data_IF_373728153494
#
_entry.id   IF_373728153494
#
_cell.length_a   1.000
_cell.length_b   1.000
_cell.length_c   1.000
_cell.angle_alpha   90.00
_cell.angle_beta   90.00
_cell.angle_gamma   90.00
#
_symmetry.space_group_name_H-M   'P 1'
#
loop_
_entity.id
_entity.type
_entity.pdbx_description
1 polymer ?
#
# COMPACT_ATOMS: atom_id res chain seq x y z
N UNK A 1 -12.14 -0.67 2.72
CA UNK A 1 -11.00 -1.96 2.74
C UNK A 1 -11.05 -3.40 2.63
N UNK A 2 -12.21 -4.04 3.21
CA UNK A 2 -12.56 -5.20 3.08
C UNK A 2 -12.99 -5.80 1.54
N UNK A 3 -13.83 -4.72 1.25
CA UNK A 3 -14.18 -4.70 -0.39
C UNK A 3 -13.34 -5.01 -1.60
N UNK A 4 -12.39 -4.36 -0.89
CA UNK A 4 -11.21 -3.79 -2.00
C UNK A 4 -9.98 -5.20 -1.90
N UNK A 5 -9.91 -5.72 -0.36
CA UNK A 5 -9.02 -6.38 -0.15
C UNK A 5 -9.69 -8.09 -1.38
N UNK A 6 -11.07 -8.11 -0.81
CA UNK A 6 -11.63 -9.34 -1.36
C UNK A 6 -11.47 -9.29 -3.12
N UNK A 7 -11.64 -7.95 -3.34
CA UNK A 7 -11.22 -7.74 -5.18
C UNK A 7 -9.93 -8.02 -5.48
N UNK A 8 -9.14 -7.30 -4.49
CA UNK A 8 -7.33 -7.71 -5.05
C UNK A 8 -6.73 -9.30 -5.02
N UNK A 9 -7.88 -10.22 -3.72
CA UNK A 9 -7.55 -11.50 -3.78
C UNK A 9 -7.85 -12.51 -4.61
N UNK A 10 -9.23 -12.37 -5.15
CA UNK A 10 -9.95 -12.92 -6.40
C UNK A 10 -8.70 -12.38 -7.59
N UNK A 11 -8.38 -10.77 -7.97
CA UNK A 11 -7.82 -10.88 -9.15
C UNK A 11 -6.06 -11.15 -9.30
N UNK A 12 -5.69 -10.69 -7.88
CA UNK A 12 -3.61 -10.78 -8.16
C UNK A 12 -3.29 -12.69 -7.15
N UNK A 13 -4.53 -13.35 -6.64
CA UNK A 13 -3.64 -14.36 -6.17
C UNK A 13 -4.20 -15.65 -7.59
N UNK A 14 -3.34 -16.12 -8.03
CA UNK A 14 -3.95 -17.36 -8.78
C UNK A 14 -5.16 -18.17 -8.06
N UNK A 15 -6.11 -19.21 -9.46
CA UNK A 15 -6.83 -19.66 -8.72
C UNK A 15 -6.31 -21.04 -8.40
N UNK A 16 -6.72 -21.94 -7.36
CA UNK A 16 -6.31 -22.77 -6.69
C UNK A 16 -6.91 -23.80 -6.09
N UNK A 17 -8.32 -23.75 -6.54
CA UNK A 17 -9.66 -24.46 -5.54
C UNK A 17 -9.15 -26.14 -5.68
N UNK A 18 -8.82 -26.73 -6.50
CA UNK A 18 -8.22 -28.09 -6.38
C UNK A 18 -6.80 -28.55 -6.74
N UNK A 19 -6.22 -27.31 -6.99
CA UNK A 19 -4.54 -27.73 -6.99
C UNK A 19 -3.58 -26.86 -6.43
N UNK A 20 -2.44 -27.32 -6.15
CA UNK A 20 -1.37 -26.37 -5.54
C UNK A 20 -0.57 -25.35 -6.26
N UNK A 21 -0.51 -24.09 -6.33
CA UNK A 21 0.08 -23.63 -7.12
C UNK A 21 1.24 -22.54 -6.63
N UNK A 22 2.43 -22.58 -7.19
CA UNK A 22 3.76 -22.00 -6.72
C UNK A 22 2.91 -19.83 -6.86
N UNK A 23 3.54 -19.27 -5.92
CA UNK A 23 3.71 -17.84 -5.48
C UNK A 23 4.66 -17.56 -5.58
N UNK A 24 5.05 -16.13 -5.79
CA UNK A 24 5.90 -15.63 -5.47
C UNK A 24 5.31 -14.38 -4.37
N UNK A 25 5.87 -14.72 -2.89
CA UNK A 25 4.91 -14.24 -1.76
C UNK A 25 5.16 -12.60 -1.95
N UNK A 26 6.49 -12.07 -2.82
CA UNK A 26 6.91 -10.99 -2.34
C UNK A 26 5.80 -9.75 -3.26
N UNK A 27 5.83 -10.49 -4.51
CA UNK A 27 4.92 -9.66 -5.56
C UNK A 27 3.81 -9.87 -5.04
N UNK A 28 3.07 -11.10 -4.78
CA UNK A 28 1.34 -11.42 -4.60
C UNK A 28 1.08 -9.94 -3.79
N UNK A 29 1.88 -9.93 -2.82
CA UNK A 29 1.72 -9.62 -1.38
C UNK A 29 1.63 -8.11 -2.24
N UNK A 30 2.62 -7.60 -2.55
CA UNK A 30 3.05 -6.17 -3.21
C UNK A 30 2.07 -5.89 -3.55
N UNK A 31 1.56 -6.79 -4.74
CA UNK A 31 -0.11 -6.01 -5.73
C UNK A 31 -0.75 -5.91 -4.59
N UNK A 32 -1.16 -6.97 -3.77
CA UNK A 32 -2.47 -6.97 -2.60
C UNK A 32 -2.46 -5.95 -1.62
N UNK A 33 -1.44 -5.59 -0.65
CA UNK A 33 -1.19 -3.97 -0.26
C UNK A 33 -1.24 -2.59 -1.04
N UNK A 34 -0.88 -2.54 -2.74
CA UNK A 34 -1.34 -1.12 -3.34
C UNK A 34 -2.38 -1.16 -3.45
N UNK A 35 -2.79 -2.19 -4.10
CA UNK A 35 -4.76 -2.28 -4.08
C UNK A 35 -5.28 -1.37 -2.99
N UNK A 36 -4.92 -2.18 -1.20
CA UNK A 36 -5.51 -1.84 -0.44
C UNK A 36 -5.22 -0.55 -0.22
N UNK A 37 -4.20 0.18 0.21
CA UNK A 37 -3.65 1.35 0.02
C UNK A 37 -4.26 2.40 -0.64
N UNK A 38 -3.94 2.09 -2.18
CA UNK A 38 -4.55 3.44 -3.22
C UNK A 38 -6.24 2.70 -2.86
N UNK A 39 -6.97 1.87 -2.06
CA UNK A 39 -8.19 2.13 -1.76
C UNK A 39 -8.28 3.38 -0.81
N UNK A 40 -7.39 3.39 -0.09
CA UNK A 40 -7.73 4.18 1.28
C UNK A 40 -7.20 5.24 1.15
N UNK A 41 -6.40 5.37 0.14
CA UNK A 41 -5.78 7.54 -0.17
C UNK A 41 -6.59 7.78 -1.31
N UNK A 42 -6.78 7.03 -2.37
CA UNK A 42 -7.19 7.85 -3.49
C UNK A 42 -8.60 7.43 -3.70
N UNK A 43 -9.39 6.14 -2.82
CA UNK A 43 -10.70 5.93 -3.17
C UNK A 43 -10.78 5.37 -4.96
N UNK A 44 -11.98 5.31 -5.01
CA UNK A 44 -12.75 4.65 -6.14
C UNK A 44 -13.05 5.67 -7.17
N UNK A 45 -12.54 5.91 -8.28
CA UNK A 45 -12.41 4.73 -9.08
C UNK A 45 -10.48 4.32 -8.88
N UNK A 46 -9.78 5.44 -8.66
CA UNK A 46 -8.31 5.48 -9.15
C UNK A 46 -7.34 4.37 -8.13
N UNK A 47 -7.77 3.71 -7.13
CA UNK A 47 -7.63 2.51 -6.44
C UNK A 47 -7.14 1.38 -7.47
N UNK A 48 -8.70 1.35 -8.42
CA UNK A 48 -8.37 -0.13 -9.41
C UNK A 48 -7.79 0.89 -11.08
N UNK A 49 -6.88 2.05 -10.93
CA UNK A 49 -6.37 2.37 -12.38
C UNK A 49 -4.90 1.43 -11.85
N UNK A 50 -4.74 1.17 -13.14
CA UNK A 50 -3.53 0.33 -13.17
C UNK A 50 -2.04 1.09 -13.90
N UNK A 51 -2.48 2.37 -13.96
CA UNK A 51 -1.55 2.80 -14.26
C UNK A 51 -0.77 3.56 -12.82
N UNK A 52 -2.11 3.97 -11.98
CA UNK A 52 -1.32 4.18 -10.61
C UNK A 52 -0.89 3.19 -10.00
N UNK A 53 -1.01 2.24 -10.36
CA UNK A 53 -1.08 1.15 -9.07
C UNK A 53 0.98 0.74 -9.95
N UNK A 54 1.05 0.56 -11.03
CA UNK A 54 2.38 0.92 -11.51
C UNK A 54 3.18 1.91 -10.48
N UNK A 55 2.63 2.73 -11.14
CA UNK A 55 3.40 3.98 -10.42
C UNK A 55 3.62 4.02 -8.56
N UNK A 56 2.83 3.13 -8.03
CA UNK A 56 3.13 3.22 -6.73
C UNK A 56 3.78 2.25 -6.10
N UNK A 57 4.00 0.98 -7.02
CA UNK A 57 5.00 -0.45 -7.23
C UNK A 57 6.15 0.05 -7.24
N UNK A 58 6.24 0.16 -8.88
CA UNK A 58 8.21 0.84 -9.28
C UNK A 58 8.18 2.09 -8.80
N UNK A 59 7.69 3.01 -8.48
CA UNK A 59 8.24 3.78 -7.16
C UNK A 59 9.12 3.27 -6.26
N UNK A 60 8.66 2.77 -5.59
CA UNK A 60 8.95 2.05 -3.94
C UNK A 60 9.75 1.16 -4.61
N UNK A 61 9.75 0.23 -5.52
CA UNK A 61 11.01 -0.55 -6.08
C UNK A 61 12.21 0.93 -6.65
N UNK A 62 11.82 1.33 -7.34
CA UNK A 62 13.61 1.85 -8.00
C UNK A 62 13.74 3.04 -6.78
N UNK A 63 12.97 3.63 -5.48
CA UNK A 63 13.18 4.57 -4.54
C UNK A 63 14.60 3.93 -3.88
N UNK A 64 14.34 2.02 -3.56
CA UNK A 64 14.97 1.87 -2.63
C UNK A 64 16.47 0.99 -3.55
N UNK A 65 16.35 0.96 -4.56
CA UNK A 65 17.67 0.84 -5.75
C UNK A 65 18.44 2.19 -5.52
N UNK A 66 17.30 3.23 -5.59
CA UNK A 66 18.74 4.48 -5.52
C UNK A 66 19.28 4.61 -4.13
N UNK A 67 18.21 4.77 -2.76
CA UNK A 67 19.11 4.57 -1.40
C UNK A 67 19.99 3.88 -1.17
N UNK A 68 19.90 2.29 -2.00
CA UNK A 68 21.01 1.49 -1.69
C UNK A 68 22.49 2.19 -2.40
N UNK A 69 22.50 2.35 -3.21
CA UNK A 69 23.20 2.63 -4.17
C UNK A 69 23.86 3.66 -3.63
N UNK A 70 22.82 5.31 -3.36
CA UNK A 70 23.76 6.13 -2.80
C UNK A 70 24.04 5.81 -1.68
N UNK A 71 23.89 5.02 -0.28
CA UNK A 71 24.39 5.02 0.55
C UNK A 71 25.90 3.97 0.58
N UNK A 72 25.92 3.81 -0.90
CA UNK A 72 27.51 3.41 -0.85
C UNK A 72 28.45 3.94 -1.39
N UNK A 73 28.19 5.24 -1.35
CA UNK A 73 28.82 6.75 -1.39
C UNK A 73 28.74 7.74 -0.89
N UNK A 74 30.07 8.58 0.00
CA UNK A 74 29.78 9.92 0.73
C UNK A 74 28.55 10.66 0.04
N UNK A 75 28.50 11.31 0.91
CA UNK A 75 27.04 12.60 0.61
C UNK A 75 27.50 13.56 -0.38
N UNK A 76 29.00 13.94 -0.65
CA UNK A 76 29.77 14.62 -1.52
C UNK A 76 29.16 14.76 -2.99
N UNK A 77 29.34 13.39 -3.37
CA UNK A 77 29.27 12.54 -4.64
C UNK A 77 28.14 13.18 -5.12
N UNK A 78 26.46 12.43 -3.96
CA UNK A 78 25.21 12.06 -4.40
C UNK A 78 25.42 13.32 -5.40
N UNK A 79 25.43 14.76 -5.74
CA UNK A 79 25.05 15.78 -6.77
C UNK A 79 25.40 14.92 -8.17
N UNK A 80 26.36 14.47 -8.46
CA UNK A 80 27.28 13.92 -9.78
C UNK A 80 26.49 12.42 -9.46
N UNK A 81 25.78 11.94 -9.50
CA UNK A 81 25.67 10.62 -8.92
C UNK A 81 23.86 10.70 -9.59
N UNK A 82 23.52 12.08 -9.30
CA UNK A 82 22.05 12.41 -9.32
C UNK A 82 21.98 12.45 -10.90
N UNK A 83 23.21 12.68 -11.76
CA UNK A 83 23.06 12.69 -13.48
C UNK A 83 23.24 11.58 -13.67
N UNK A 84 24.10 10.54 -13.16
CA UNK A 84 24.89 9.49 -13.63
C UNK A 84 23.19 8.40 -13.50
N UNK A 85 22.72 8.34 -12.38
CA UNK A 85 21.79 7.10 -11.49
C UNK A 85 20.88 6.94 -12.45
N UNK A 86 20.33 6.12 -13.49
CA UNK A 86 19.14 5.83 -14.28
C UNK A 86 17.79 5.71 -13.24
N UNK A 87 18.14 5.19 -12.04
CA UNK A 87 17.48 5.13 -11.26
C UNK A 87 16.61 6.45 -10.75
N UNK A 88 17.51 7.58 -10.91
CA UNK A 88 17.11 8.86 -9.89
C UNK A 88 16.03 9.53 -11.16
N UNK A 89 16.35 9.39 -12.24
CA UNK A 89 15.68 9.89 -13.81
C UNK A 89 14.56 9.25 -13.42
N UNK A 90 14.33 7.66 -13.64
CA UNK A 90 13.25 7.12 -13.49
C UNK A 90 12.23 7.49 -12.08
N UNK A 91 12.83 7.85 -11.00
CA UNK A 91 12.01 8.03 -9.41
C UNK A 91 11.79 9.45 -10.34
N UNK A 92 12.34 10.56 -11.02
CA UNK A 92 11.75 11.73 -11.61
C UNK A 92 10.06 11.57 -12.71
N UNK A 93 10.61 10.27 -13.51
CA UNK A 93 9.87 9.99 -14.33
C UNK A 93 8.41 9.77 -13.40
N UNK A 94 8.57 8.44 -12.18
CA UNK A 94 7.25 8.42 -11.96
C UNK A 94 6.16 9.30 -10.92
N UNK A 95 6.94 10.41 -10.87
CA UNK A 95 6.34 11.89 -10.17
C UNK A 95 6.02 12.50 -10.93
N UNK A 96 6.11 12.23 -12.22
CA UNK A 96 5.42 13.35 -13.21
C UNK A 96 4.55 12.41 -13.84
N UNK A 97 4.34 11.38 -14.05
CA UNK A 97 3.70 10.22 -14.50
C UNK A 97 2.12 10.82 -13.10
N UNK A 98 2.63 10.44 -12.12
CA UNK A 98 1.88 10.76 -10.83
C UNK A 98 0.85 11.95 -11.08
N UNK A 99 1.51 13.16 -11.29
CA UNK A 99 1.15 14.68 -11.07
C UNK A 99 0.33 14.79 -12.46
N UNK A 100 0.50 14.10 -13.79
CA UNK A 100 -0.15 13.75 -14.83
C UNK A 100 -1.86 13.12 -13.99
N UNK A 101 -1.48 12.33 -13.33
CA UNK A 101 -2.91 11.74 -13.32
C UNK A 101 -3.75 12.23 -12.22
N UNK A 102 -2.85 12.86 -11.06
CA UNK A 102 -3.43 13.28 -10.13
C UNK A 102 -4.13 14.43 -10.12
N UNK A 103 -3.12 15.45 -10.43
CA UNK A 103 -3.64 17.05 -10.67
C UNK A 103 -5.21 17.32 -11.35
N UNK A 104 -5.63 16.57 -12.22
CA UNK A 104 -6.70 16.81 -13.08
C UNK A 104 -7.23 16.58 -11.90
N UNK A 105 -7.50 14.75 -11.16
CA UNK A 105 -8.42 14.87 -10.42
C UNK A 105 -8.25 15.73 -8.70
N UNK A 106 -7.66 15.96 -8.55
CA UNK A 106 -7.28 16.86 -7.30
C UNK A 106 -8.14 18.59 -8.00
N UNK A 107 -7.89 19.09 -8.96
CA UNK A 107 -8.88 20.02 -9.46
C UNK A 107 -10.18 19.67 -9.29
N UNK A 108 -10.76 18.81 -10.29
CA UNK A 108 -11.75 18.21 -9.97
C UNK A 108 -12.73 18.11 -9.08
N UNK A 109 -12.38 17.24 -7.80
CA UNK A 109 -12.88 17.38 -6.77
C UNK A 109 -12.62 18.63 -5.97
N UNK A 110 -12.22 20.03 -6.18
CA UNK A 110 -11.98 20.70 -5.67
C UNK A 110 -13.37 21.84 -6.54
N UNK A 111 -13.57 21.57 -7.50
CA UNK A 111 -14.89 22.29 -8.41
C UNK A 111 -15.80 21.60 -7.76
N UNK A 112 -16.36 20.48 -7.26
CA UNK A 112 -17.53 19.71 -7.10
C UNK A 112 -17.72 20.02 -5.56
N UNK A 113 -16.70 20.44 -4.96
CA UNK A 113 -17.07 20.73 -3.75
C UNK A 113 -17.68 19.22 -2.97
N UNK A 114 -17.30 18.07 -3.10
CA UNK A 114 -17.62 16.67 -2.96
C UNK A 114 -19.36 16.81 -2.42
N UNK A 115 -20.30 16.21 -3.15
CA UNK A 115 -21.51 15.99 -3.21
C UNK A 115 -21.18 14.51 -2.60
N UNK A 116 -20.78 13.72 -2.32
CA UNK A 116 -21.16 12.11 -1.43
C UNK A 116 -19.85 12.28 -0.92
N UNK A 117 -20.31 12.13 0.53
CA UNK A 117 -19.17 11.81 1.78
C UNK A 117 -18.79 10.64 1.42
N UNK A 118 -18.88 9.79 0.74
CA UNK A 118 -18.26 8.06 0.03
C UNK A 118 -17.20 8.07 -0.22
N UNK A 119 -16.70 9.61 -0.82
CA UNK A 119 -16.06 9.83 -2.40
C UNK A 119 -15.06 10.43 -1.56
N UNK A 120 -15.72 11.34 -0.35
CA UNK A 120 -14.44 12.49 0.29
C UNK A 120 -13.93 11.65 1.47
N UNK A 121 -14.32 10.33 1.88
CA UNK A 121 -13.24 9.55 2.48
C UNK A 121 -11.93 9.26 2.87
N UNK A 122 -11.07 9.85 2.01
CA UNK A 122 -9.63 9.16 1.75
C UNK A 122 -8.68 10.32 2.01
N UNK A 123 -7.29 9.64 2.24
CA UNK A 123 -5.69 10.53 2.33
C UNK A 123 -5.97 11.44 1.64
N UNK A 124 -6.16 11.59 0.26
CA UNK A 124 -6.51 12.48 -0.64
C UNK A 124 -7.00 14.09 -0.19
N UNK A 125 -8.16 13.57 -0.24
CA UNK A 125 -9.41 14.81 0.49
C UNK A 125 -9.11 15.11 1.63
N UNK A 126 -8.58 14.45 2.69
CA UNK A 126 -8.02 15.31 3.78
C UNK A 126 -6.26 16.10 3.84
N UNK A 127 -5.74 15.56 2.76
CA UNK A 127 -4.51 16.37 2.28
C UNK A 127 -5.14 17.35 1.37
N UNK A 128 -6.35 17.30 1.04
CA UNK A 128 -6.67 18.94 0.43
C UNK A 128 -7.47 19.65 1.33
N UNK A 129 -7.96 19.00 2.24
CA UNK A 129 -9.06 19.85 3.60
C UNK A 129 -7.17 20.59 4.31
N UNK A 130 -7.17 19.80 4.38
CA UNK A 130 -5.98 20.42 6.00
C UNK A 130 -4.63 21.53 5.22
N UNK A 131 -4.23 21.03 3.91
CA UNK A 131 -2.89 21.85 3.39
C UNK A 131 -3.36 23.20 3.56
N UNK A 132 -2.05 23.96 4.13
CA UNK A 132 -2.29 24.91 3.89
C UNK A 132 -2.24 25.93 2.49
N UNK A 133 -2.20 27.50 2.37
CA UNK A 133 -1.98 28.34 0.85
C UNK A 133 -0.51 27.91 0.56
N UNK A 134 -0.14 27.82 0.93
CA UNK A 134 1.46 27.44 0.20
C UNK A 134 1.31 25.99 0.12
N UNK A 135 0.75 25.04 0.29
CA UNK A 135 0.94 23.57 0.29
C UNK A 135 -0.09 23.33 -0.72
N UNK A 136 -1.46 24.13 -1.13
CA UNK A 136 -2.28 23.73 -1.95
C UNK A 136 -2.11 23.61 -3.08
N UNK A 137 -0.63 23.72 -3.52
CA UNK A 137 -0.93 23.41 -5.05
C UNK A 137 -1.16 22.27 -5.18
N UNK A 138 -2.00 21.74 -6.18
CA UNK A 138 -2.19 20.07 -6.94
C UNK A 138 -1.40 19.66 -7.27
N UNK A 139 -0.14 20.00 -7.94
CA UNK A 139 0.92 19.53 -7.76
C UNK A 139 1.69 19.08 -7.08
N UNK A 140 1.94 19.97 -5.86
CA UNK A 140 2.80 19.21 -4.32
C UNK A 140 1.84 18.14 -3.63
N UNK A 141 0.58 18.17 -3.89
CA UNK A 141 -0.27 17.63 -2.91
C UNK A 141 -0.21 15.87 -4.01
N UNK A 142 -0.26 15.92 -5.03
CA UNK A 142 0.38 15.08 -5.69
C UNK A 142 1.35 14.04 -6.00
N UNK A 143 2.50 15.19 -5.57
CA UNK A 143 3.93 14.47 -5.09
C UNK A 143 3.70 13.78 -3.54
N UNK A 144 2.97 14.58 -2.71
CA UNK A 144 3.20 14.24 -1.26
C UNK A 144 2.52 12.80 -1.37
N UNK A 145 1.08 12.82 -1.99
CA UNK A 145 0.61 11.45 -2.05
C UNK A 145 1.03 10.29 -2.67
N UNK A 146 2.54 10.36 -3.67
CA UNK A 146 2.84 9.24 -3.96
C UNK A 146 4.43 9.00 -3.02
N UNK A 147 4.65 10.18 -2.00
CA UNK A 147 5.55 9.54 -0.97
C UNK A 147 4.89 9.37 -0.32
N UNK A 148 3.57 9.14 0.63
CA UNK A 148 3.03 8.64 1.18
C UNK A 148 2.33 7.13 1.07
N UNK A 149 2.17 6.96 -0.34
CA UNK A 149 2.01 5.66 -1.04
C UNK A 149 3.18 4.45 -0.78
N UNK A 150 4.57 5.05 -0.87
CA UNK A 150 6.09 4.58 -0.92
C UNK A 150 5.92 4.47 0.51
N UNK A 151 5.73 5.29 1.42
CA UNK A 151 5.89 4.69 2.83
C UNK A 151 5.03 3.86 3.74
N UNK A 152 3.83 3.42 3.09
CA UNK A 152 2.44 2.94 3.25
C UNK A 152 2.72 1.69 3.05
N UNK A 153 3.10 1.82 1.73
CA UNK A 153 3.16 0.17 0.99
C UNK A 153 4.09 -0.58 0.99
N UNK A 154 5.76 -0.45 1.12
CA UNK A 154 6.72 -0.88 1.58
C UNK A 154 6.76 -1.19 2.68
N UNK A 155 6.47 -0.82 3.60
CA UNK A 155 6.29 -1.14 5.09
C UNK A 155 5.29 -2.54 5.35
N UNK A 156 4.17 -1.84 4.90
CA UNK A 156 3.21 -3.04 4.84
C UNK A 156 3.88 -4.36 4.57
N UNK A 157 3.77 -3.87 2.72
CA UNK A 157 4.43 -5.15 2.08
C UNK A 157 5.46 -6.35 2.95
N UNK A 158 6.13 -5.69 3.19
CA UNK A 158 7.55 -6.52 4.06
C UNK A 158 7.11 -6.86 5.31
N UNK A 159 6.04 -6.13 5.67
CA UNK A 159 5.74 -7.07 7.02
C UNK A 159 4.76 -8.03 7.18
N UNK A 160 4.21 -8.27 5.98
CA UNK A 160 3.16 -8.93 5.26
C UNK A 160 3.84 -10.15 5.10
N UNK A 161 4.71 -9.91 3.75
CA UNK A 161 6.00 -11.36 3.45
C UNK A 161 6.66 -11.64 4.97
N UNK A 162 7.45 -10.92 5.92
CA UNK A 162 7.60 -11.59 6.97
C UNK A 162 6.81 -12.51 8.05
N UNK A 163 5.95 -11.89 8.14
CA UNK A 163 5.01 -12.71 8.48
C UNK A 163 4.81 -13.90 8.06
N UNK A 164 4.71 -14.09 6.49
CA UNK A 164 4.40 -15.23 6.28
C UNK A 164 5.52 -16.40 6.35
N UNK A 165 6.94 -15.94 5.88
CA UNK A 165 8.12 -16.36 6.22
C UNK A 165 8.30 -17.01 7.67
N UNK A 166 8.03 -16.25 8.86
CA UNK A 166 7.90 -16.65 9.83
C UNK A 166 7.31 -17.90 10.39
N UNK A 167 5.92 -17.63 9.91
CA UNK A 167 4.83 -19.14 9.60
C UNK A 167 4.81 -19.41 9.44
N UNK A 168 5.86 -19.66 8.10
CA UNK A 168 6.13 -21.21 7.16
C UNK A 168 7.66 -21.55 8.15
N UNK A 169 7.89 -20.99 8.91
CA UNK A 169 9.35 -21.07 9.30
C UNK A 169 9.26 -21.70 10.89
N UNK A 170 8.43 -21.38 11.69
CA UNK A 170 7.76 -21.56 12.82
C UNK A 170 6.27 -22.21 12.83
N UNK A 171 6.03 -23.21 12.37
CA UNK A 171 4.87 -24.07 12.42
C UNK A 171 4.05 -24.43 13.26
N UNK A 172 4.64 -24.24 14.69
CA UNK A 172 4.30 -24.15 16.35
C UNK A 172 2.99 -22.71 16.34
N UNK A 173 3.32 -21.48 15.56
CA UNK A 173 2.42 -20.70 15.72
C UNK A 173 1.09 -20.59 14.89
N UNK A 174 1.11 -21.81 13.87
CA UNK A 174 0.45 -21.73 13.11
C UNK A 174 -1.11 -22.38 13.64
N UNK A 175 -0.86 -23.62 14.37
CA UNK A 175 -1.91 -24.06 15.07
C UNK A 175 -2.91 -23.05 15.92
N UNK A 176 -1.84 -22.37 17.07
CA UNK A 176 -2.60 -21.36 17.87
C UNK A 176 -3.22 -20.15 17.50
N UNK A 177 -2.67 -19.59 15.96
CA UNK A 177 -2.97 -18.73 15.30
C UNK A 177 -4.71 -19.24 14.66
N UNK A 178 -4.60 -20.44 14.41
CA UNK A 178 -5.69 -21.31 13.31
C UNK A 178 -6.92 -20.98 14.50
N UNK A 179 -6.91 -21.85 15.82
CA UNK A 179 -7.94 -21.98 16.71
C UNK A 179 -7.93 -20.47 17.16
N UNK A 180 -7.33 -19.55 17.26
CA UNK A 180 -8.37 -18.23 17.14
C UNK A 180 -8.78 -17.56 16.45
N UNK A 181 -8.59 -17.31 15.40
CA UNK A 181 -9.27 -17.13 14.57
C UNK A 181 -10.47 -18.23 14.14
N UNK A 182 -10.40 -18.92 14.63
CA UNK A 182 -11.71 -20.18 14.09
C UNK A 182 -12.65 -19.77 15.52
N UNK A 183 -12.53 -19.06 16.58
CA UNK A 183 -12.86 -18.90 18.15
C UNK A 183 -13.36 -17.47 17.39
N UNK A 184 -13.16 -16.28 17.45
CA UNK A 184 -13.59 -15.11 16.77
C UNK A 184 -14.54 -15.40 15.63
N UNK A 185 -13.84 -16.16 14.52
CA UNK A 185 -14.98 -16.64 13.46
C UNK A 185 -16.69 -17.02 14.18
N UNK A 186 -16.43 -18.44 15.20
CA UNK A 186 -17.70 -18.71 15.75
C UNK A 186 -18.73 -17.25 16.55
N UNK A 187 -17.90 -16.72 17.15
CA UNK A 187 -18.24 -15.74 17.84
C UNK A 187 -18.86 -13.90 17.21
N UNK A 188 -17.96 -14.09 16.29
CA UNK A 188 -17.91 -12.75 15.54
C UNK A 188 -18.61 -12.49 14.19
N UNK A 189 -18.91 -13.89 13.69
CA UNK A 189 -18.96 -14.71 11.92
C UNK A 189 -17.76 -14.90 10.92
N UNK A 190 -18.11 -14.88 10.26
CA UNK A 190 -17.03 -14.85 8.84
C UNK A 190 -15.76 -14.04 8.75
N UNK A 191 -14.87 -13.36 9.08
CA UNK A 191 -13.31 -13.03 8.96
C UNK A 191 -13.54 -11.63 8.33
N UNK A 192 -14.72 -12.05 6.80
CA UNK A 192 -14.61 -10.39 6.24
C UNK A 192 -15.92 -9.97 6.68
N UNK A 193 -16.67 -9.83 7.53
CA UNK A 193 -17.42 -9.30 8.27
C UNK A 193 -17.12 -8.62 9.60
N UNK A 194 -15.77 -9.02 10.13
CA UNK A 194 -14.75 -8.51 11.08
C UNK A 194 -15.18 -6.70 11.09
N UNK A 195 -15.51 -6.22 12.41
CA UNK A 195 -15.21 -5.18 12.97
C UNK A 195 -13.59 -4.52 13.49
N UNK A 196 -13.32 -3.38 13.79
CA UNK A 196 -11.82 -3.72 14.53
C UNK A 196 -11.63 -4.22 15.53
N UNK A 197 -13.07 -4.74 16.40
CA UNK A 197 -13.29 -4.71 17.51
C UNK A 197 -12.69 -6.29 17.28
N UNK A 198 -13.09 -7.35 16.66
CA UNK A 198 -12.62 -8.81 16.26
C UNK A 198 -10.66 -8.63 16.24
N UNK A 199 -10.93 -8.35 15.65
CA UNK A 199 -8.84 -8.17 15.45
C UNK A 199 -8.28 -7.98 17.05
N UNK A 200 -8.99 -7.25 17.86
CA UNK A 200 -8.55 -7.43 19.19
C UNK A 200 -8.71 -8.31 20.29
N UNK A 201 -9.36 -9.55 19.34
CA UNK A 201 -9.69 -10.93 19.90
C UNK A 201 -8.73 -11.86 19.91
N UNK A 202 -7.78 -11.73 18.79
CA UNK A 202 -6.65 -12.59 18.03
C UNK A 202 -5.26 -11.98 18.94
N UNK A 203 -5.07 -12.37 20.50
CA UNK A 203 -3.98 -11.75 21.09
C UNK A 203 -3.16 -12.48 21.62
N UNK A 204 -3.34 -14.00 21.59
CA UNK A 204 -2.07 -14.55 22.18
C UNK A 204 -0.79 -15.06 22.00
N UNK A 205 -0.65 -14.32 19.86
CA UNK A 205 0.43 -14.00 19.71
C UNK A 205 1.89 -13.09 20.42
N UNK A 206 0.63 -12.39 21.34
CA UNK A 206 1.98 -11.25 21.77
C UNK A 206 2.74 -12.12 23.10
N UNK A 207 2.53 -13.03 23.58
CA UNK A 207 3.18 -13.74 24.39
C UNK A 207 4.38 -14.31 24.52
N UNK A 208 4.72 -14.84 23.21
CA UNK A 208 6.14 -15.16 22.56
C UNK A 208 7.15 -14.93 22.41
N UNK A 209 7.27 -13.31 23.08
CA UNK A 209 8.44 -12.40 22.95
C UNK A 209 9.17 -11.77 24.43
N UNK A 210 8.46 -12.44 25.66
CA UNK A 210 8.79 -12.15 26.95
C UNK A 210 9.96 -13.64 27.28
#
# INVERSE_FOLDING_TARGET
MQDELEYATIKDLPDCEDKWVMIRPYHSILRLVSRISARIFLGLPLCRNEEWLEISTEFTENVFVSLVVLRLFPMWTHGILGFLLPSLWRGASYIRRAKKLLVPEIIRRREQREADPKQSNNLLSWMMEIATPDESDPSDLAHLEVVMSLASIHTSQMNAVHVLYDLAARSEYLETSQDEILEVIQEDGPWRTWQKTAFSKTQEVRLIHA
#
